data_IF_174817844261
#
_entry.id   IF_174817844261
#
_cell.length_a   1.000
_cell.length_b   1.000
_cell.length_c   1.000
_cell.angle_alpha   90.00
_cell.angle_beta   90.00
_cell.angle_gamma   90.00
#
_symmetry.space_group_name_H-M   'P 1'
#
loop_
_entity.id
_entity.type
_entity.pdbx_description
1 polymer ?
#
# COMPACT_ATOMS: atom_id res chain seq x y z
N UNK A 1 -55.73 -18.46 7.43
CA UNK A 1 -56.04 -18.11 6.58
C UNK A 1 -54.88 -17.63 5.51
N UNK A 2 -54.51 -18.12 4.21
CA UNK A 2 -53.65 -17.93 3.51
C UNK A 2 -53.87 -17.50 1.96
N UNK A 3 -53.21 -16.20 2.02
CA UNK A 3 -53.89 -15.63 0.57
C UNK A 3 -52.81 -15.41 -0.37
N UNK A 4 -52.83 -16.61 -1.32
CA UNK A 4 -52.25 -17.02 -2.58
C UNK A 4 -52.83 -15.85 -3.44
N UNK A 5 -52.10 -15.39 -4.04
CA UNK A 5 -52.22 -14.00 -5.33
C UNK A 5 -51.33 -14.23 -6.43
N UNK A 6 -50.85 -15.20 -7.48
CA UNK A 6 -50.32 -14.46 -8.55
C UNK A 6 -51.48 -14.47 -10.02
N UNK A 7 -51.17 -13.26 -10.39
CA UNK A 7 -51.48 -13.60 -12.05
C UNK A 7 -50.95 -11.63 -12.59
N UNK A 8 -50.55 -11.66 -13.60
CA UNK A 8 -50.63 -10.45 -14.76
C UNK A 8 -49.16 -10.71 -15.02
N UNK A 9 -49.08 -11.50 -16.02
CA UNK A 9 -49.07 -11.10 -17.94
C UNK A 9 -48.72 -10.24 -18.25
N UNK A 10 -47.52 -8.88 -18.25
CA UNK A 10 -47.79 -8.21 -19.57
C UNK A 10 -46.79 -8.24 -20.42
N UNK A 11 -47.06 -8.70 -21.40
CA UNK A 11 -46.12 -9.50 -22.82
C UNK A 11 -45.98 -8.61 -24.05
N UNK A 12 -45.16 -8.34 -24.33
CA UNK A 12 -44.51 -7.88 -25.96
C UNK A 12 -44.46 -6.29 -25.54
N UNK A 13 -43.00 -6.43 -26.29
CA UNK A 13 -42.79 -4.71 -26.58
C UNK A 13 -41.21 -5.04 -27.35
N UNK A 14 -40.65 -6.10 -28.02
CA UNK A 14 -39.48 -5.76 -29.06
C UNK A 14 -39.96 -4.46 -29.42
N UNK A 15 -39.07 -3.50 -29.41
CA UNK A 15 -38.84 -2.74 -30.11
C UNK A 15 -37.34 -2.55 -31.02
N UNK A 16 -37.07 -3.31 -32.17
CA UNK A 16 -36.15 -3.37 -33.16
C UNK A 16 -36.20 -1.94 -33.03
N UNK A 17 -35.03 -1.14 -33.08
CA UNK A 17 -34.71 0.16 -33.92
C UNK A 17 -33.34 0.10 -33.90
N UNK A 18 -32.79 -0.05 -35.00
CA UNK A 18 -31.04 -0.03 -35.57
C UNK A 18 -31.01 1.75 -35.59
N UNK A 19 -30.48 2.11 -35.12
CA UNK A 19 -29.61 3.39 -34.34
C UNK A 19 -28.27 3.50 -34.44
N UNK A 20 -28.29 4.12 -36.10
CA UNK A 20 -26.96 4.11 -36.81
C UNK A 20 -25.54 5.11 -35.56
N UNK A 21 -24.72 4.66 -35.69
CA UNK A 21 -23.55 5.90 -35.14
C UNK A 21 -23.50 6.77 -35.65
N UNK A 22 -23.69 8.05 -35.61
CA UNK A 22 -22.96 9.14 -36.60
C UNK A 22 -21.58 8.98 -36.75
N UNK A 23 -20.95 9.33 -37.87
CA UNK A 23 -19.42 9.40 -37.56
C UNK A 23 -19.20 10.51 -36.97
N UNK A 24 -18.37 10.79 -35.63
CA UNK A 24 -17.59 11.49 -35.71
C UNK A 24 -16.77 12.52 -36.16
N UNK A 25 -16.82 13.82 -36.28
CA UNK A 25 -16.20 14.50 -36.92
C UNK A 25 -14.15 14.35 -36.38
N UNK A 26 -13.04 13.88 -36.96
CA UNK A 26 -11.73 14.25 -36.25
C UNK A 26 -12.04 15.78 -36.66
N UNK A 27 -11.81 15.93 -34.98
CA UNK A 27 -11.06 17.84 -34.83
C UNK A 27 -9.83 17.85 -34.82
N UNK A 28 -9.09 17.87 -35.97
CA UNK A 28 -7.53 17.98 -35.91
C UNK A 28 -7.19 19.50 -34.83
N UNK A 29 -7.35 18.93 -33.55
CA UNK A 29 -6.68 20.07 -32.66
C UNK A 29 -4.96 19.48 -32.55
N UNK A 30 -4.46 20.72 -33.05
CA UNK A 30 -2.79 21.40 -33.02
C UNK A 30 -2.69 21.51 -31.51
N UNK A 31 -2.15 19.81 -31.27
CA UNK A 31 -0.50 19.65 -31.23
C UNK A 31 0.16 21.29 -30.27
N UNK A 32 -0.30 21.95 -29.21
CA UNK A 32 -0.26 22.79 -28.35
C UNK A 32 0.94 22.22 -26.93
N UNK A 33 1.87 21.77 -26.87
CA UNK A 33 2.68 21.80 -25.86
C UNK A 33 2.41 21.00 -24.67
N UNK A 34 1.66 19.79 -24.71
CA UNK A 34 1.56 19.38 -22.84
C UNK A 34 3.12 18.86 -22.59
N UNK A 35 3.87 19.60 -22.23
CA UNK A 35 5.30 18.92 -21.69
C UNK A 35 4.27 18.41 -20.71
N UNK A 36 4.66 17.22 -20.23
CA UNK A 36 4.21 16.03 -19.70
C UNK A 36 5.23 16.21 -18.61
N UNK A 37 4.89 16.84 -17.63
CA UNK A 37 5.69 17.25 -16.30
C UNK A 37 5.64 15.73 -15.86
N UNK A 38 7.69 15.22 -15.81
CA UNK A 38 7.17 14.09 -15.25
C UNK A 38 7.11 13.86 -13.35
N UNK A 39 6.17 12.76 -13.19
CA UNK A 39 5.80 12.95 -12.02
C UNK A 39 6.94 12.52 -11.49
N UNK A 40 6.97 12.82 -10.12
CA UNK A 40 8.23 12.98 -9.62
C UNK A 40 8.73 11.33 -9.62
N UNK A 41 9.23 10.87 -10.38
CA UNK A 41 9.92 9.80 -10.18
C UNK A 41 10.58 9.39 -8.90
N UNK A 42 9.63 8.89 -7.44
CA UNK A 42 10.28 8.34 -6.27
C UNK A 42 11.31 7.46 -6.46
N UNK A 43 13.05 7.98 -6.09
CA UNK A 43 13.42 7.05 -6.16
C UNK A 43 13.68 6.13 -5.80
N UNK A 44 13.16 4.89 -6.80
CA UNK A 44 13.31 3.57 -6.50
C UNK A 44 14.73 3.49 -5.16
N UNK A 45 14.76 3.47 -4.07
CA UNK A 45 15.17 3.28 -3.36
C UNK A 45 15.41 1.81 -3.35
N UNK A 46 16.44 2.11 -3.36
CA UNK A 46 17.12 0.35 -4.15
C UNK A 46 17.04 -0.39 -2.61
N UNK A 47 15.96 -1.85 -3.18
CA UNK A 47 15.74 -2.70 -1.65
C UNK A 47 16.83 -3.00 -0.75
N UNK A 48 16.96 -2.12 0.27
CA UNK A 48 18.65 -2.37 0.43
C UNK A 48 17.79 -3.56 1.70
N UNK A 49 18.46 -4.57 1.10
CA UNK A 49 18.30 -6.02 2.03
C UNK A 49 18.61 -6.03 3.25
N UNK A 50 17.73 -6.39 4.00
CA UNK A 50 18.65 -6.23 5.39
C UNK A 50 19.12 -6.98 5.17
N UNK A 51 20.54 -7.02 5.79
CA UNK A 51 21.47 -8.05 6.02
C UNK A 51 21.02 -8.63 7.39
N UNK A 52 21.04 -10.24 7.75
CA UNK A 52 20.40 -10.34 8.79
C UNK A 52 22.03 -9.73 9.60
N UNK A 53 21.35 -9.45 11.24
CA UNK A 53 22.43 -9.07 11.85
C UNK A 53 23.60 -10.76 12.38
N UNK A 54 24.28 -10.58 12.95
CA UNK A 54 25.45 -11.39 13.39
C UNK A 54 24.88 -11.94 14.83
N UNK A 55 25.25 -13.48 14.65
CA UNK A 55 24.98 -14.10 15.88
C UNK A 55 25.09 -13.24 17.32
N UNK A 56 26.04 -12.40 17.87
CA UNK A 56 26.46 -11.74 18.57
C UNK A 56 25.82 -10.22 18.76
N UNK A 57 25.26 -9.76 17.71
CA UNK A 57 24.74 -8.64 17.34
C UNK A 57 23.83 -7.64 18.94
N UNK A 58 24.82 -6.72 18.73
CA UNK A 58 24.12 -5.75 19.90
C UNK A 58 22.61 -5.38 19.84
N UNK A 59 21.98 -5.54 21.31
CA UNK A 59 20.60 -5.19 21.13
C UNK A 59 20.11 -3.69 20.22
N UNK A 60 20.73 -2.96 20.27
CA UNK A 60 20.23 -2.26 19.22
C UNK A 60 20.64 -1.72 17.44
N UNK A 61 21.61 -2.51 17.59
CA UNK A 61 21.78 -3.75 15.75
C UNK A 61 20.37 -4.28 15.62
N UNK A 62 20.32 -5.19 16.33
CA UNK A 62 18.86 -5.98 16.15
C UNK A 62 18.03 -5.27 16.19
N UNK A 63 17.55 -4.04 16.83
CA UNK A 63 16.75 -3.18 17.09
C UNK A 63 16.24 -2.30 15.73
N UNK A 64 17.81 -1.80 15.04
CA UNK A 64 17.73 -1.12 14.06
C UNK A 64 17.38 -1.82 12.44
N UNK A 65 17.98 -3.46 12.78
CA UNK A 65 17.67 -3.94 11.77
C UNK A 65 16.24 -4.48 11.85
N UNK A 66 15.65 -4.49 12.77
CA UNK A 66 14.03 -4.91 12.82
C UNK A 66 13.52 -3.91 12.15
N UNK A 67 13.90 -2.32 12.68
CA UNK A 67 13.16 -1.49 11.51
C UNK A 67 12.84 -1.17 10.55
N UNK A 68 14.52 -1.16 9.79
CA UNK A 68 14.38 -1.80 8.17
C UNK A 68 13.61 -2.53 7.39
N UNK A 69 13.54 -3.74 8.52
CA UNK A 69 12.79 -4.90 7.77
C UNK A 69 11.57 -4.56 8.18
N UNK A 70 10.56 -4.46 9.11
CA UNK A 70 9.57 -3.86 9.12
C UNK A 70 8.75 -3.23 8.28
N UNK A 71 9.40 -2.10 7.99
CA UNK A 71 9.05 -0.86 6.98
C UNK A 71 8.74 -1.38 5.34
N UNK A 72 9.44 -2.49 5.00
CA UNK A 72 9.34 -3.25 4.05
C UNK A 72 8.39 -3.95 3.95
N UNK A 73 8.10 -4.48 4.88
CA UNK A 73 7.00 -5.74 5.20
C UNK A 73 5.69 -4.52 5.62
N UNK A 74 5.96 -3.29 5.93
CA UNK A 74 4.66 -2.79 6.05
C UNK A 74 4.46 -2.09 4.29
N UNK A 75 5.18 -1.96 3.39
CA UNK A 75 4.92 -1.37 2.32
C UNK A 75 4.30 -2.64 1.84
N UNK A 76 4.63 -3.84 2.00
CA UNK A 76 4.08 -4.89 1.06
C UNK A 76 2.42 -5.23 2.06
N UNK A 77 2.56 -5.13 3.31
CA UNK A 77 0.97 -5.45 3.33
C UNK A 77 0.12 -3.80 2.71
N UNK A 78 0.44 -2.73 3.15
CA UNK A 78 -0.10 -2.08 2.03
C UNK A 78 -0.33 -2.16 0.77
N UNK A 79 0.72 -2.77 -0.13
CA UNK A 79 0.11 -3.29 -1.57
C UNK A 79 -0.47 -4.35 -1.59
N UNK A 80 -1.09 -5.13 -0.44
CA UNK A 80 -1.80 -6.00 -0.20
C UNK A 80 -3.36 -6.00 0.10
N UNK A 81 -3.61 -4.57 0.39
CA UNK A 81 -4.61 -3.64 1.08
C UNK A 81 -4.64 -4.49 2.52
N UNK A 82 -3.67 -4.72 3.37
CA UNK A 82 -3.26 -5.20 4.39
C UNK A 82 -3.79 -4.14 5.58
N UNK A 83 -4.93 -3.42 5.77
CA UNK A 83 -4.33 -2.09 6.62
C UNK A 83 -3.87 -2.50 7.85
N UNK A 84 -4.59 -2.98 8.54
CA UNK A 84 -4.82 -4.11 10.63
C UNK A 84 -3.28 -4.46 10.25
N UNK A 85 -2.56 -5.44 9.53
CA UNK A 85 -1.32 -5.42 9.76
C UNK A 85 -0.44 -4.19 9.40
N UNK A 86 -0.26 -3.35 8.56
CA UNK A 86 0.57 -2.36 7.69
C UNK A 86 0.41 -1.24 9.22
N UNK A 87 -0.75 -1.17 10.23
CA UNK A 87 -0.96 -0.34 10.93
C UNK A 87 0.35 -1.02 12.28
N UNK A 88 -0.46 -2.35 12.58
CA UNK A 88 1.31 -3.56 13.52
C UNK A 88 2.72 -3.00 13.58
N UNK A 89 2.83 -3.06 11.49
CA UNK A 89 4.35 -3.18 11.55
C UNK A 89 4.48 -1.93 11.76
N UNK A 90 4.08 -0.86 11.77
CA UNK A 90 4.31 0.85 11.55
C UNK A 90 4.25 0.81 13.36
N UNK A 91 3.88 0.37 14.06
CA UNK A 91 3.83 0.03 15.26
C UNK A 91 5.09 -0.48 15.83
N UNK A 92 5.27 -1.51 15.34
CA UNK A 92 6.66 -2.24 15.62
C UNK A 92 8.24 -1.52 15.39
N UNK A 93 8.00 -1.09 14.03
CA UNK A 93 8.81 -0.19 13.50
C UNK A 93 9.21 0.84 14.37
N UNK A 94 8.27 1.92 15.21
CA UNK A 94 8.33 2.68 16.18
C UNK A 94 8.78 2.52 17.46
N UNK A 95 8.70 1.33 17.87
CA UNK A 95 9.83 0.61 18.96
C UNK A 95 10.62 -0.04 18.24
N UNK A 96 10.79 -0.47 17.58
CA UNK A 96 12.69 -0.58 17.14
C UNK A 96 13.30 0.79 17.28
N UNK A 97 12.94 1.45 16.23
CA UNK A 97 13.45 3.05 16.34
C UNK A 97 13.40 3.44 17.80
N UNK A 98 12.58 3.73 18.58
CA UNK A 98 13.18 3.63 20.06
C UNK A 98 14.10 3.22 20.26
N UNK A 99 14.42 1.59 20.60
CA UNK A 99 15.20 0.71 21.29
C UNK A 99 16.61 0.81 20.76
N UNK A 100 16.39 0.87 18.99
CA UNK A 100 17.91 1.29 18.88
C UNK A 100 18.38 2.64 19.04
N UNK A 101 17.61 3.45 19.53
CA UNK A 101 18.43 5.20 20.21
C UNK A 101 18.38 4.70 21.75
N UNK A 102 18.29 3.95 21.91
CA UNK A 102 18.24 3.45 24.00
C UNK A 102 19.77 3.49 23.96
N UNK A 103 20.65 4.55 24.71
CA UNK A 103 21.91 4.19 25.10
C UNK A 103 21.44 2.81 26.05
N UNK A 104 22.81 1.36 26.04
CA UNK A 104 22.61 0.49 26.90
C UNK A 104 23.11 0.80 28.10
N UNK A 105 21.99 1.22 28.81
CA UNK A 105 22.62 1.30 30.46
C UNK A 105 23.13 0.97 30.74
N UNK A 106 24.45 1.05 30.75
CA UNK A 106 25.54 -0.03 31.84
C UNK A 106 25.46 0.12 33.19
N UNK A 107 25.02 -0.57 33.45
CA UNK A 107 25.32 -0.68 35.25
C UNK A 107 26.20 -0.12 35.61
N UNK A 108 25.98 1.12 36.64
CA UNK A 108 27.38 1.11 37.47
C UNK A 108 28.29 0.62 37.70
N UNK A 109 29.67 0.52 37.72
CA UNK A 109 30.28 -0.45 38.27
C UNK A 109 30.75 -0.45 39.75
N UNK A 110 29.89 -1.13 40.79
CA UNK A 110 30.21 -1.32 41.87
C UNK A 110 31.25 -1.77 42.24
N UNK A 111 32.68 -1.65 41.96
CA UNK A 111 34.30 -2.31 42.40
C UNK A 111 34.66 -1.25 43.37
N UNK A 112 34.36 -1.02 44.12
CA UNK A 112 35.65 -0.12 44.98
C UNK A 112 35.26 -0.89 46.76
#
# INVERSE_FOLDING_TARGET
MAGIGPRLLGDTSEMTAHGRNPPVPADDTDRDGQVATPAPRQPHAATRVPRSPPAHAAPWEVAGYIEVLVAEMRWMAHSAALDSLAYFLEMARLEAAIQAQRPTRRCPDHSR
#
